data_IF_574537841007
#
_entry.id   IF_574537841007
#
_cell.length_a   1.000
_cell.length_b   1.000
_cell.length_c   1.000
_cell.angle_alpha   90.00
_cell.angle_beta   90.00
_cell.angle_gamma   90.00
#
_symmetry.space_group_name_H-M   'P 1'
#
loop_
_entity.id
_entity.type
_entity.pdbx_description
1 polymer ?
#
# COMPACT_ATOMS: atom_id res chain seq x y z
N UNK A 1 14.16 30.37 27.45
CA UNK A 1 12.26 30.18 27.08
C UNK A 1 12.51 29.02 25.62
N UNK A 2 12.10 28.07 25.45
CA UNK A 2 10.92 26.37 25.59
C UNK A 2 10.61 27.30 23.88
N UNK A 3 10.65 26.32 23.17
CA UNK A 3 9.87 24.91 23.41
C UNK A 3 10.46 24.37 22.22
N UNK A 4 10.93 22.69 22.41
CA UNK A 4 11.38 21.87 21.62
C UNK A 4 10.00 21.50 21.20
N UNK A 5 9.15 21.53 20.39
CA UNK A 5 8.46 20.46 19.83
C UNK A 5 8.73 18.98 19.70
N UNK A 6 7.42 18.53 20.11
CA UNK A 6 8.15 17.09 20.15
C UNK A 6 8.41 15.95 19.03
N UNK A 7 9.68 15.34 19.09
CA UNK A 7 9.70 14.23 18.12
C UNK A 7 8.41 13.48 18.80
N UNK A 8 7.34 12.64 18.33
CA UNK A 8 6.16 11.68 18.22
C UNK A 8 7.05 10.61 18.40
N UNK A 9 7.65 9.88 19.18
CA UNK A 9 8.04 8.89 19.33
C UNK A 9 7.10 7.81 19.15
N UNK A 10 6.97 7.41 18.00
CA UNK A 10 6.21 6.08 17.32
C UNK A 10 6.46 5.12 18.06
N UNK A 11 5.74 4.68 18.91
CA UNK A 11 5.81 3.63 19.64
C UNK A 11 5.60 2.41 18.73
N UNK A 12 6.29 1.59 18.15
CA UNK A 12 6.56 0.83 17.14
C UNK A 12 6.20 -0.45 18.10
N UNK A 13 4.63 -0.92 18.20
CA UNK A 13 4.39 -2.20 18.20
C UNK A 13 4.72 -3.11 17.42
N UNK A 14 5.96 -3.82 17.94
CA UNK A 14 6.13 -4.35 16.99
C UNK A 14 4.98 -5.52 16.35
N UNK A 15 5.16 -5.14 14.53
CA UNK A 15 4.13 -6.31 13.94
C UNK A 15 4.40 -7.14 14.48
N UNK A 16 3.49 -7.95 14.30
CA UNK A 16 3.53 -9.38 14.79
C UNK A 16 3.20 -10.04 13.22
N UNK A 17 4.25 -10.82 12.43
CA UNK A 17 4.44 -11.10 11.45
C UNK A 17 4.28 -12.76 11.28
N UNK A 18 3.24 -13.51 11.38
CA UNK A 18 3.54 -14.97 11.42
C UNK A 18 4.57 -15.39 10.56
N UNK A 19 5.81 -16.00 11.26
CA UNK A 19 6.52 -17.03 10.45
C UNK A 19 6.51 -17.95 8.77
N UNK A 20 4.67 -18.63 9.32
CA UNK A 20 4.69 -18.66 8.19
C UNK A 20 4.14 -18.14 7.00
N UNK A 21 4.07 -16.88 7.46
CA UNK A 21 3.44 -15.80 6.16
C UNK A 21 5.29 -15.55 5.74
N UNK A 22 6.06 -15.01 6.46
CA UNK A 22 6.99 -15.03 5.87
C UNK A 22 7.90 -15.88 5.06
N UNK A 23 7.66 -17.34 5.40
CA UNK A 23 7.81 -18.57 4.60
C UNK A 23 6.75 -18.35 3.05
N UNK A 24 6.04 -18.72 3.25
CA UNK A 24 4.82 -18.35 2.25
C UNK A 24 5.36 -17.33 0.93
N UNK A 25 5.68 -16.24 1.41
CA UNK A 25 6.04 -15.25 0.58
C UNK A 25 7.50 -15.42 -0.01
N UNK A 26 8.10 -15.93 0.58
CA UNK A 26 9.91 -16.04 -0.01
C UNK A 26 9.20 -17.35 -0.63
N UNK A 27 8.55 -18.63 -0.86
CA UNK A 27 8.35 -19.39 -1.45
C UNK A 27 7.76 -19.50 -2.77
N UNK A 28 6.60 -18.10 -2.76
CA UNK A 28 5.75 -18.37 -3.71
C UNK A 28 6.37 -17.14 -5.17
N UNK A 29 5.99 -18.07 -6.24
CA UNK A 29 6.88 -17.88 -7.64
C UNK A 29 5.69 -16.80 -8.32
N UNK A 30 4.21 -17.36 -8.29
CA UNK A 30 3.14 -16.92 -8.69
C UNK A 30 3.03 -15.58 -8.62
N UNK A 31 2.97 -14.37 -9.29
CA UNK A 31 2.66 -12.85 -8.41
C UNK A 31 1.53 -12.31 -8.13
N UNK A 32 0.69 -13.23 -8.93
CA UNK A 32 -0.54 -12.96 -8.56
C UNK A 32 -1.09 -13.74 -6.82
N UNK A 33 -0.40 -14.80 -6.67
CA UNK A 33 -0.90 -15.54 -5.72
C UNK A 33 0.46 -14.91 -4.29
N UNK A 34 1.40 -14.13 -4.77
CA UNK A 34 2.12 -13.62 -4.20
C UNK A 34 1.56 -12.21 -3.25
N UNK A 35 1.25 -10.98 -4.00
CA UNK A 35 0.18 -10.11 -3.98
C UNK A 35 -1.09 -11.06 -3.33
N UNK A 36 -1.52 -11.60 -3.84
CA UNK A 36 -3.01 -12.27 -2.86
C UNK A 36 -2.44 -12.42 -1.30
N UNK A 37 -1.10 -13.06 -0.91
CA UNK A 37 -0.78 -13.12 0.43
C UNK A 37 -0.41 -12.09 1.26
N UNK A 38 0.07 -10.67 0.36
CA UNK A 38 0.48 -9.51 0.97
C UNK A 38 -0.94 -9.18 1.24
N UNK A 39 -1.81 -8.59 0.17
CA UNK A 39 -3.38 -8.19 0.33
C UNK A 39 -3.73 -8.63 1.68
N UNK A 40 -4.30 -10.09 1.80
CA UNK A 40 -5.05 -11.00 3.16
C UNK A 40 -4.10 -10.59 4.26
N UNK A 41 -2.46 -11.06 4.26
CA UNK A 41 -2.11 -10.24 5.62
C UNK A 41 -2.27 -9.08 6.16
N UNK A 42 -1.64 -8.00 5.10
CA UNK A 42 -1.69 -6.87 5.33
C UNK A 42 -3.21 -5.97 6.28
N UNK A 43 -4.30 -6.75 5.51
CA UNK A 43 -5.92 -6.37 5.67
C UNK A 43 -6.07 -6.79 6.91
N UNK A 44 -5.53 -8.43 7.28
CA UNK A 44 -5.28 -8.89 8.72
C UNK A 44 -4.79 -7.94 9.80
N UNK A 45 -3.78 -7.12 9.52
CA UNK A 45 -2.63 -6.25 10.58
C UNK A 45 -3.36 -5.12 10.43
N UNK A 46 -3.39 -4.21 9.07
CA UNK A 46 -4.17 -3.08 9.18
C UNK A 46 -5.71 -2.87 9.74
N UNK A 47 -6.56 -4.12 9.68
CA UNK A 47 -8.11 -4.05 10.11
C UNK A 47 -8.49 -3.17 9.19
N UNK A 48 -8.27 -3.26 7.96
CA UNK A 48 -8.47 -2.74 6.63
C UNK A 48 -10.14 -2.99 6.57
N UNK A 49 -10.97 -2.25 5.82
CA UNK A 49 -11.76 -3.21 4.82
C UNK A 49 -11.50 -3.59 3.63
N UNK A 50 -10.71 -2.46 3.03
CA UNK A 50 -9.89 -3.10 1.56
C UNK A 50 -8.64 -2.35 1.57
N UNK A 51 -7.89 -3.34 0.76
CA UNK A 51 -6.48 -3.43 0.34
C UNK A 51 -6.45 -3.37 -0.91
N UNK A 52 -5.58 -2.75 -1.31
CA UNK A 52 -4.86 -2.87 -2.89
C UNK A 52 -3.56 -2.42 -2.99
N UNK A 53 -3.07 -3.62 -3.99
CA UNK A 53 -1.28 -3.28 -4.30
C UNK A 53 -1.16 -3.38 -5.38
N UNK A 54 -0.76 -2.08 -5.76
CA UNK A 54 -0.06 -1.59 -6.95
C UNK A 54 0.75 -1.84 -7.56
N UNK A 55 1.11 -1.90 -8.92
CA UNK A 55 2.62 -2.33 -9.65
C UNK A 55 3.19 -0.77 -10.74
N UNK A 56 4.13 -0.51 -10.21
CA UNK A 56 4.31 0.75 -11.23
C UNK A 56 4.98 0.11 -12.46
N UNK A 57 4.39 0.24 -13.64
CA UNK A 57 4.93 0.27 -15.07
C UNK A 57 5.79 1.35 -15.12
N UNK A 58 6.75 1.93 -15.20
CA UNK A 58 7.13 3.12 -15.37
C UNK A 58 7.82 3.24 -16.54
N UNK A 59 7.14 2.83 -17.36
CA UNK A 59 7.37 3.07 -18.88
C UNK A 59 6.14 3.50 -19.49
N UNK A 60 5.00 2.72 -19.14
CA UNK A 60 4.10 3.67 -19.74
C UNK A 60 3.50 4.86 -19.11
N UNK A 61 4.10 4.89 -16.88
CA UNK A 61 3.87 5.72 -15.98
C UNK A 61 2.52 5.51 -15.37
N UNK A 62 2.17 3.99 -15.81
CA UNK A 62 0.78 3.63 -15.18
C UNK A 62 1.34 3.15 -13.59
N UNK A 63 -0.46 2.81 -12.87
CA UNK A 63 -0.26 1.54 -11.80
C UNK A 63 -1.19 1.10 -12.36
N UNK A 64 -0.88 -0.58 -12.53
CA UNK A 64 -1.25 -1.44 -12.88
C UNK A 64 -1.61 -2.18 -11.37
N UNK A 65 -3.36 -2.59 -11.09
CA UNK A 65 -3.73 -3.71 -10.20
C UNK A 65 -3.42 -4.82 -11.20
N UNK A 66 -2.72 -5.90 -10.33
CA UNK A 66 -2.80 -7.06 -11.34
C UNK A 66 -3.75 -8.32 -10.73
N UNK A 67 -4.64 -8.18 -10.10
CA UNK A 67 -5.30 -9.11 -9.57
C UNK A 67 -6.98 -8.08 -10.19
N UNK A 68 -7.55 -9.30 -11.25
CA UNK A 68 -8.82 -8.66 -12.11
C UNK A 68 -10.08 -8.29 -11.10
N UNK A 69 -10.69 -7.08 -11.75
CA UNK A 69 -11.81 -6.30 -10.62
C UNK A 69 -13.45 -6.98 -11.67
N UNK A 70 -13.97 -7.73 -11.55
CA UNK A 70 -14.94 -8.17 -12.36
C UNK A 70 -14.23 -8.34 -13.88
N UNK A 71 -13.52 -9.25 -14.21
CA UNK A 71 -12.79 -10.02 -15.36
C UNK A 71 -11.80 -8.62 -15.81
N UNK A 72 -11.51 -7.29 -15.50
CA UNK A 72 -10.68 -6.06 -16.11
C UNK A 72 -9.68 -5.90 -15.40
N UNK A 73 -8.52 -5.58 -15.99
CA UNK A 73 -6.97 -5.06 -15.53
C UNK A 73 -7.43 -3.60 -15.25
N UNK A 74 -7.20 -3.25 -13.60
CA UNK A 74 -7.94 -1.73 -13.49
C UNK A 74 -5.98 -1.20 -13.86
N UNK A 75 -5.86 0.03 -14.60
CA UNK A 75 -4.52 1.02 -14.63
C UNK A 75 -5.06 2.61 -14.48
N UNK A 76 -4.66 2.78 -13.97
CA UNK A 76 -4.24 4.74 -12.90
C UNK A 76 -3.07 5.00 -13.65
N UNK A 77 -3.83 6.27 -14.18
CA UNK A 77 -2.21 7.12 -14.50
C UNK A 77 -1.57 7.33 -13.35
N UNK A 78 0.00 7.10 -13.04
CA UNK A 78 0.60 7.25 -11.96
C UNK A 78 1.17 8.45 -11.43
N UNK A 79 0.48 9.92 -12.18
CA UNK A 79 1.07 11.08 -11.82
C UNK A 79 -0.66 11.90 -11.18
N UNK A 80 -1.68 11.17 -11.13
CA UNK A 80 -2.70 11.30 -10.39
C UNK A 80 -3.57 10.96 -9.16
N UNK A 81 -4.45 11.75 -8.47
CA UNK A 81 -4.81 11.02 -7.37
C UNK A 81 -3.80 11.04 -6.00
N UNK A 82 -4.55 10.03 -5.00
CA UNK A 82 -3.67 9.73 -3.80
C UNK A 82 -2.10 8.94 -4.28
N UNK A 83 -2.48 7.74 -4.95
CA UNK A 83 -1.44 7.02 -5.18
C UNK A 83 -0.76 7.25 -6.10
N UNK A 84 -0.80 7.90 -7.20
CA UNK A 84 -0.06 9.04 -7.66
C UNK A 84 1.10 9.83 -7.19
N UNK A 85 0.61 10.93 -6.27
CA UNK A 85 1.36 11.45 -5.39
C UNK A 85 1.83 10.84 -4.38
N UNK A 86 1.97 9.40 -3.91
CA UNK A 86 2.65 8.82 -3.31
C UNK A 86 3.97 8.01 -3.68
N UNK A 87 3.77 7.62 -5.64
CA UNK A 87 4.79 7.03 -6.42
C UNK A 87 5.69 8.45 -6.01
N UNK A 88 5.27 9.71 -6.43
CA UNK A 88 5.68 10.77 -7.34
C UNK A 88 6.58 11.09 -5.47
N UNK A 89 6.26 11.05 -5.06
CA UNK A 89 6.91 11.63 -2.68
C UNK A 89 7.62 10.60 -2.42
N UNK A 90 7.35 9.49 -2.81
CA UNK A 90 8.06 8.38 -1.90
C UNK A 90 7.35 8.15 -0.61
N UNK A 91 6.75 9.11 0.08
CA UNK A 91 6.37 9.53 1.30
C UNK A 91 4.98 8.68 1.89
N UNK A 92 4.71 8.49 2.85
CA UNK A 92 3.62 8.06 3.16
C UNK A 92 2.30 8.94 3.28
N UNK A 93 1.62 8.67 2.35
CA UNK A 93 0.19 9.53 2.48
C UNK A 93 -0.62 9.18 3.28
N UNK A 94 -1.86 9.83 4.33
CA UNK A 94 -2.68 9.36 5.24
C UNK A 94 -3.86 10.11 5.18
N UNK A 95 -4.35 10.05 4.26
CA UNK A 95 -5.68 10.92 4.43
C UNK A 95 -7.02 10.53 5.08
N UNK A 96 -7.42 11.21 6.02
CA UNK A 96 -8.12 11.57 6.93
C UNK A 96 -9.70 11.41 6.72
N UNK A 97 -10.22 12.33 5.46
CA UNK A 97 -11.48 13.10 4.73
C UNK A 97 -11.18 13.24 3.28
N UNK A 98 -11.30 11.94 2.34
CA UNK A 98 -11.11 11.98 1.30
C UNK A 98 -12.07 13.30 0.24
N UNK A 99 -13.21 13.42 0.95
CA UNK A 99 -13.89 14.95 0.28
C UNK A 99 -13.19 15.96 0.73
N UNK A 100 -12.33 15.69 1.39
CA UNK A 100 -11.64 17.35 1.35
C UNK A 100 -9.97 17.21 1.44
N UNK A 101 -10.20 15.89 -0.03
CA UNK A 101 -8.41 15.93 -0.51
C UNK A 101 -8.75 16.24 -1.74
N UNK A 102 -7.54 17.43 -2.35
CA UNK A 102 -7.88 18.11 -3.42
C UNK A 102 -7.04 17.35 -4.72
N UNK A 103 -6.93 15.77 -4.61
CA UNK A 103 -5.81 14.90 -5.69
C UNK A 103 -7.13 13.98 -6.37
#
# INVERSE_FOLDING_TARGET
MASRSGKQEISHKSIDLPETFLLQINQEQELQTLLQLIEKESRRLLQAEGISVFLLDRKECELWFPLPVSGRLLRLDARLGIAGACVASGELINVKDVQSDSR
#
